data_IF_560529578838
#
_entry.id   IF_560529578838
#
_cell.length_a   1.000
_cell.length_b   1.000
_cell.length_c   1.000
_cell.angle_alpha   90.00
_cell.angle_beta   90.00
_cell.angle_gamma   90.00
#
_symmetry.space_group_name_H-M   'P 1'
#
loop_
_entity.id
_entity.type
_entity.pdbx_description
1 polymer ?
#
# COMPACT_ATOMS: atom_id res chain seq x y z
N UNK A 1 16.37 -11.46 -9.38
CA UNK A 1 16.82 -11.49 -7.83
C UNK A 1 16.93 -9.72 -7.21
N UNK A 2 18.03 -9.46 -7.63
CA UNK A 2 18.38 -7.79 -7.28
C UNK A 2 17.64 -6.41 -7.19
N UNK A 3 17.07 -6.88 -8.50
CA UNK A 3 15.70 -5.54 -8.65
C UNK A 3 14.70 -5.48 -7.96
N UNK A 4 14.23 -6.72 -7.14
CA UNK A 4 13.12 -6.75 -6.57
C UNK A 4 13.18 -6.76 -5.70
N UNK A 5 14.63 -7.02 -4.74
CA UNK A 5 15.00 -6.94 -3.25
C UNK A 5 15.35 -5.28 -2.96
N UNK A 6 15.74 -4.26 -3.99
CA UNK A 6 16.30 -3.23 -3.91
C UNK A 6 14.08 -2.53 -3.95
N UNK A 7 13.38 -2.91 -4.69
CA UNK A 7 11.85 -2.64 -4.84
C UNK A 7 11.17 -2.70 -3.51
N UNK A 8 11.70 -4.05 -2.98
CA UNK A 8 10.95 -4.44 -1.60
C UNK A 8 11.88 -3.50 -0.62
N UNK A 9 13.01 -2.87 -0.68
CA UNK A 9 14.10 -2.07 0.29
C UNK A 9 13.15 -0.74 0.46
N UNK A 10 13.24 -0.16 -0.88
CA UNK A 10 12.36 1.06 -0.80
C UNK A 10 11.09 1.29 -0.77
N UNK A 11 10.04 0.26 -0.79
CA UNK A 11 8.89 0.27 0.16
C UNK A 11 8.96 0.62 1.19
N UNK A 12 9.94 -0.71 2.28
CA UNK A 12 9.91 -0.58 3.96
C UNK A 12 10.59 0.72 4.09
N UNK A 13 11.52 1.58 3.35
CA UNK A 13 12.23 2.87 3.36
C UNK A 13 10.80 3.52 3.52
N UNK A 14 9.74 3.90 2.46
CA UNK A 14 8.72 4.96 2.86
C UNK A 14 8.17 4.65 3.56
N UNK A 15 7.94 3.36 4.34
CA UNK A 15 6.69 2.83 5.22
C UNK A 15 7.60 3.64 6.44
N UNK A 16 8.91 3.27 6.83
CA UNK A 16 9.88 3.98 8.01
C UNK A 16 9.37 5.50 7.62
N UNK A 17 9.53 6.10 6.85
CA UNK A 17 9.55 8.18 6.55
C UNK A 17 8.38 7.85 6.55
N UNK A 18 7.05 7.21 6.94
CA UNK A 18 5.76 7.46 6.68
C UNK A 18 5.59 7.40 8.40
N UNK A 19 5.88 6.28 9.36
CA UNK A 19 5.48 6.03 10.57
C UNK A 19 6.60 6.98 10.98
N UNK A 20 7.64 7.72 10.78
CA UNK A 20 8.37 8.59 11.42
C UNK A 20 7.65 10.41 11.32
N UNK A 21 6.81 10.32 10.31
CA UNK A 21 5.71 11.57 9.92
C UNK A 21 4.77 11.41 11.03
N UNK A 22 4.21 10.21 10.85
CA UNK A 22 2.88 10.65 11.82
C UNK A 22 3.59 10.47 13.81
N UNK A 23 4.95 10.22 13.94
CA UNK A 23 5.11 9.98 15.52
C UNK A 23 5.59 11.86 15.61
N UNK A 24 6.21 12.35 14.91
CA UNK A 24 6.05 13.86 14.88
C UNK A 24 4.97 14.88 15.15
N UNK A 25 3.86 14.56 14.13
CA UNK A 25 2.51 15.03 14.09
C UNK A 25 2.11 14.71 15.63
N UNK A 26 1.96 13.68 16.13
CA UNK A 26 1.29 13.24 17.88
C UNK A 26 2.36 14.06 18.59
N UNK A 27 3.61 14.19 18.31
CA UNK A 27 4.34 15.09 19.70
C UNK A 27 3.74 16.60 19.15
N UNK A 28 3.53 16.85 18.00
CA UNK A 28 3.03 18.44 17.97
C UNK A 28 1.90 18.58 19.01
N UNK A 29 0.89 17.39 18.79
CA UNK A 29 -0.14 17.72 19.11
C UNK A 29 -0.46 17.41 20.53
N UNK A 30 0.75 16.61 21.31
CA UNK A 30 0.87 16.00 22.82
C UNK A 30 1.24 17.70 23.67
N UNK A 31 1.83 18.63 22.54
CA UNK A 31 2.52 20.15 23.58
C UNK A 31 1.28 20.94 23.41
N UNK A 32 0.28 20.84 22.53
CA UNK A 32 -1.02 21.70 23.27
C UNK A 32 -2.05 20.95 24.03
N UNK A 33 -2.38 19.42 23.53
CA UNK A 33 -3.17 18.59 24.35
C UNK A 33 -2.78 18.03 25.13
N UNK A 34 -1.97 18.34 26.47
CA UNK A 34 -1.04 17.99 27.40
C UNK A 34 -1.82 17.02 28.37
N UNK A 35 -3.09 16.55 28.37
CA UNK A 35 -4.12 15.55 29.16
C UNK A 35 -4.58 14.39 28.47
N UNK A 36 -4.09 14.27 26.85
CA UNK A 36 -4.17 13.35 26.06
C UNK A 36 -3.08 12.24 25.96
N UNK A 37 -3.82 11.02 25.33
CA UNK A 37 -2.31 10.16 25.54
C UNK A 37 -2.35 9.97 23.90
N UNK A 38 -1.16 9.43 23.39
CA UNK A 38 -0.34 9.31 21.82
C UNK A 38 -1.44 8.36 21.32
N UNK A 39 -2.01 7.43 21.95
CA UNK A 39 -2.98 6.27 21.52
C UNK A 39 -3.92 6.92 21.50
N UNK A 40 -4.74 7.78 22.64
CA UNK A 40 -5.85 8.53 22.10
C UNK A 40 -5.77 9.64 20.72
N UNK A 41 -5.13 10.06 20.58
CA UNK A 41 -4.74 10.93 19.64
C UNK A 41 -5.03 10.31 18.08
N UNK A 42 -4.40 9.52 18.52
CA UNK A 42 -4.06 8.32 17.09
C UNK A 42 -5.13 7.81 16.67
N UNK A 43 -6.19 6.79 17.80
CA UNK A 43 -7.64 6.43 18.03
C UNK A 43 -8.25 7.26 17.14
N UNK A 44 -8.72 8.88 17.51
CA UNK A 44 -9.53 9.83 17.37
C UNK A 44 -9.22 10.04 15.90
N UNK A 45 -7.93 10.23 15.25
CA UNK A 45 -7.96 10.76 13.97
C UNK A 45 -8.20 9.51 12.96
N UNK A 46 -8.18 8.31 13.73
CA UNK A 46 -8.26 7.25 12.50
C UNK A 46 -10.49 7.40 12.68
N UNK A 47 -10.89 7.36 13.36
CA UNK A 47 -11.98 7.73 13.95
C UNK A 47 -13.08 9.12 13.05
N UNK A 48 -12.00 10.15 13.28
CA UNK A 48 -12.03 10.88 11.89
C UNK A 48 -12.37 10.96 10.62
N UNK A 49 -10.95 10.67 10.33
CA UNK A 49 -10.68 10.07 8.73
C UNK A 49 -11.80 9.08 8.32
N UNK A 50 -12.17 7.78 8.94
CA UNK A 50 -13.63 6.66 8.81
C UNK A 50 -14.28 7.81 8.97
N UNK A 51 -15.15 8.61 9.36
CA UNK A 51 -15.72 9.50 9.49
C UNK A 51 -16.58 10.29 8.35
N UNK A 52 -14.94 11.02 7.63
CA UNK A 52 -14.92 11.26 6.69
C UNK A 52 -15.56 10.91 4.80
N UNK A 53 -15.12 9.21 4.91
CA UNK A 53 -14.93 8.67 4.17
C UNK A 53 -17.17 7.92 4.35
N UNK A 54 -17.11 8.17 5.77
CA UNK A 54 -18.79 7.31 5.56
C UNK A 54 -19.54 8.81 5.09
N UNK A 55 -19.45 10.21 5.29
CA UNK A 55 -20.03 11.27 4.71
C UNK A 55 -20.26 11.24 3.60
N UNK A 56 -18.75 10.66 2.73
CA UNK A 56 -18.67 10.72 1.45
C UNK A 56 -19.51 9.45 0.67
N UNK A 57 -20.19 8.78 0.37
CA UNK A 57 -20.86 7.86 -0.09
C UNK A 57 -20.29 7.59 -1.41
N UNK A 58 -20.03 7.87 -2.62
CA UNK A 58 -19.16 8.09 -3.28
C UNK A 58 -17.42 7.51 -3.10
N UNK A 59 -17.62 8.32 -2.68
CA UNK A 59 -15.94 7.81 -2.06
C UNK A 59 -15.51 6.50 -1.61
N UNK A 60 -16.85 6.07 -0.49
CA UNK A 60 -16.82 5.18 0.44
C UNK A 60 -16.42 3.85 -0.23
N UNK A 61 -17.41 4.20 -1.58
CA UNK A 61 -17.75 2.95 -2.51
C UNK A 61 -16.42 2.81 -3.37
N UNK A 62 -15.71 3.27 -3.66
CA UNK A 62 -14.29 3.71 -4.47
C UNK A 62 -13.33 2.67 -3.38
N UNK A 63 -13.10 3.50 -1.56
CA UNK A 63 -12.38 2.57 -0.80
C UNK A 63 -12.59 1.12 -1.27
N UNK A 64 -13.93 0.97 -0.95
CA UNK A 64 -14.40 -0.61 -0.59
C UNK A 64 -13.90 -1.54 -2.76
N UNK A 65 -14.05 -0.92 -3.41
CA UNK A 65 -13.54 -1.39 -4.38
C UNK A 65 -11.85 -1.40 -4.75
N UNK A 66 -11.12 -0.60 -3.78
CA UNK A 66 -9.88 -0.48 -3.96
C UNK A 66 -9.61 -1.44 -3.03
N UNK A 67 -10.19 -1.69 -2.04
CA UNK A 67 -9.71 -3.15 -1.09
C UNK A 67 -9.76 -4.23 -1.76
N UNK A 68 -11.58 -4.71 -2.33
CA UNK A 68 -11.65 -5.72 -3.22
C UNK A 68 -10.83 -6.35 -4.31
N UNK A 69 -9.93 -5.04 -4.97
CA UNK A 69 -9.08 -5.46 -5.98
C UNK A 69 -7.92 -5.38 -5.28
N UNK A 70 -7.07 -4.82 -4.26
CA UNK A 70 -6.32 -5.32 -3.77
C UNK A 70 -5.96 -6.49 -2.83
N UNK A 71 -7.14 -7.11 -2.64
CA UNK A 71 -7.39 -8.66 -2.10
C UNK A 71 -7.05 -9.47 -3.43
N UNK A 72 -7.92 -9.73 -4.28
CA UNK A 72 -7.90 -10.04 -5.38
C UNK A 72 -6.57 -10.15 -6.14
N UNK A 73 -5.46 -8.84 -6.27
CA UNK A 73 -4.34 -8.94 -6.81
C UNK A 73 -3.73 -9.70 -5.66
N UNK A 74 -3.86 -9.86 -4.51
CA UNK A 74 -2.62 -10.62 -3.76
C UNK A 74 -2.84 -11.93 -3.57
N UNK A 75 -4.22 -12.37 -3.76
CA UNK A 75 -4.60 -13.37 -4.15
C UNK A 75 -3.73 -14.38 -5.20
N UNK A 76 -4.11 -13.50 -6.02
CA UNK A 76 -3.33 -14.04 -7.52
C UNK A 76 -2.05 -13.24 -7.78
N UNK A 77 -1.23 -12.77 -7.08
CA UNK A 77 0.55 -12.75 -6.12
C UNK A 77 0.98 -13.69 -6.04
N UNK A 78 -0.37 -14.24 -5.05
CA UNK A 78 0.15 -15.18 -3.90
C UNK A 78 0.37 -16.96 -4.77
N UNK A 79 -0.91 -16.74 -5.34
CA UNK A 79 -0.95 -18.14 -7.11
C UNK A 79 0.36 -18.25 -7.50
N UNK A 80 0.74 -17.09 -8.28
CA UNK A 80 1.55 -17.02 -9.27
C UNK A 80 3.15 -16.98 -8.46
N UNK A 81 3.04 -16.75 -6.96
CA UNK A 81 4.09 -17.13 -6.17
C UNK A 81 4.29 -19.02 -5.84
N UNK A 82 3.49 -19.44 -5.73
CA UNK A 82 3.21 -20.59 -5.53
C UNK A 82 3.28 -21.42 -6.66
N UNK A 83 3.25 -21.11 -7.63
CA UNK A 83 3.45 -21.83 -8.92
C UNK A 83 5.05 -21.50 -9.42
N UNK A 84 5.69 -20.43 -9.30
CA UNK A 84 7.03 -20.40 -8.94
C UNK A 84 7.89 -21.19 -8.16
N UNK A 85 7.54 -21.73 -6.75
CA UNK A 85 8.04 -22.85 -5.68
C UNK A 85 7.92 -23.91 -6.41
N UNK A 86 6.85 -24.14 -6.53
CA UNK A 86 6.70 -25.63 -7.21
C UNK A 86 7.67 -25.89 -8.41
N UNK A 87 7.67 -24.82 -9.00
CA UNK A 87 8.49 -25.15 -10.09
C UNK A 87 10.67 -25.30 -9.57
N UNK A 88 10.63 -24.24 -9.19
CA UNK A 88 12.14 -24.69 -8.10
C UNK A 88 12.00 -26.04 -7.81
N UNK A 89 10.57 -26.75 -7.07
CA UNK A 89 11.02 -27.72 -6.43
C UNK A 89 11.04 -29.15 -6.97
N UNK A 90 10.13 -28.58 -8.10
CA UNK A 90 10.77 -30.03 -9.16
C UNK A 90 11.90 -30.20 -9.59
N UNK A 91 12.98 -28.76 -9.59
CA UNK A 91 14.10 -28.69 -9.93
C UNK A 91 15.61 -29.07 -8.60
N UNK A 92 14.92 -28.94 -7.65
CA UNK A 92 15.89 -29.09 -6.78
C UNK A 92 15.18 -30.46 -5.98
N UNK A 93 14.13 -30.85 -5.73
CA UNK A 93 14.04 -31.55 -4.73
C UNK A 93 13.55 -31.92 -3.41
N UNK A 94 13.82 -30.35 -2.47
CA UNK A 94 14.29 -29.89 -1.42
C UNK A 94 12.90 -30.12 -0.46
N UNK A 95 11.80 -30.00 -1.55
CA UNK A 95 10.45 -29.70 -0.37
C UNK A 95 9.47 -30.71 -0.99
N UNK A 96 8.56 -31.71 -0.41
CA UNK A 96 7.26 -32.36 -1.31
C UNK A 96 5.96 -31.49 -0.84
N UNK A 97 6.21 -30.87 -1.67
CA UNK A 97 4.88 -29.88 -1.77
C UNK A 97 4.38 -30.01 -3.18
N UNK A 98 3.25 -30.43 -3.07
CA UNK A 98 2.76 -30.10 -4.85
C UNK A 98 1.14 -29.08 -4.65
N UNK A 99 1.13 -28.07 -5.37
CA UNK A 99 0.11 -27.45 -5.30
C UNK A 99 -0.67 -27.40 -6.60
N UNK A 100 -0.23 -28.68 -7.83
CA UNK A 100 -1.09 -28.31 -8.94
C UNK A 100 -1.20 -27.51 -10.12
N UNK A 101 -0.05 -26.63 -9.87
CA UNK A 101 0.38 -25.11 -10.56
C UNK A 101 1.67 -25.68 -10.86
N UNK A 102 2.69 -26.11 -10.86
CA UNK A 102 3.72 -26.22 -11.40
C UNK A 102 4.35 -26.59 -13.05
N UNK A 103 3.52 -25.40 -13.11
CA UNK A 103 3.73 -24.42 -14.96
C UNK A 103 4.46 -23.25 -14.85
N UNK A 104 4.89 -23.00 -15.74
CA UNK A 104 5.47 -21.50 -15.82
C UNK A 104 3.98 -20.71 -16.49
N UNK A 105 3.55 -21.32 -17.02
CA UNK A 105 1.98 -20.76 -17.00
C UNK A 105 1.10 -20.07 -16.25
N UNK A 106 0.98 -21.34 -14.67
CA UNK A 106 0.24 -21.00 -13.69
C UNK A 106 0.84 -19.75 -12.88
N UNK A 107 2.38 -19.72 -12.92
CA UNK A 107 3.10 -18.79 -12.34
C UNK A 107 2.43 -17.29 -13.18
N UNK A 108 2.44 -17.33 -14.55
CA UNK A 108 2.61 -16.39 -15.59
C UNK A 108 1.14 -15.93 -15.14
N UNK A 109 0.07 -16.66 -15.13
CA UNK A 109 -1.25 -16.25 -15.09
C UNK A 109 -1.64 -15.60 -13.84
N UNK A 110 -1.08 -15.68 -12.33
CA UNK A 110 -0.95 -15.73 -11.00
C UNK A 110 -0.85 -14.13 -10.96
N UNK A 111 0.64 -14.08 -11.80
CA UNK A 111 1.42 -12.65 -11.81
C UNK A 111 0.81 -11.68 -12.77
N UNK A 112 0.34 -11.81 -14.30
CA UNK A 112 -0.35 -10.75 -14.90
C UNK A 112 -2.02 -10.99 -14.32
N UNK A 113 -2.31 -11.39 -13.75
CA UNK A 113 -3.61 -11.22 -12.94
C UNK A 113 -3.67 -10.54 -11.79
N UNK A 114 -2.59 -10.53 -10.84
CA UNK A 114 -2.25 -9.37 -9.76
C UNK A 114 -1.94 -8.31 -10.54
N UNK A 115 -1.34 -8.12 -11.51
CA UNK A 115 -1.04 -6.83 -12.33
C UNK A 115 -2.51 -6.11 -13.17
N UNK A 116 -2.98 -6.83 -13.53
CA UNK A 116 -4.46 -6.08 -14.01
C UNK A 116 -5.52 -6.05 -13.16
N UNK A 117 -5.51 -6.22 -11.74
CA UNK A 117 -6.17 -5.94 -10.63
C UNK A 117 -5.62 -4.88 -9.87
N UNK A 118 -4.71 -5.11 -9.50
CA UNK A 118 -3.96 -4.31 -8.88
C UNK A 118 -2.95 -2.79 -9.33
N UNK A 119 -3.47 -2.97 -10.49
CA UNK A 119 -2.94 -1.62 -11.55
C UNK A 119 -4.45 -0.01 -10.97
N UNK A 120 -5.31 -0.75 -11.39
CA UNK A 120 -6.72 -0.12 -10.97
C UNK A 120 -6.84 -0.14 -9.85
N UNK A 121 -6.78 -1.01 -8.92
CA UNK A 121 -7.29 -0.85 -7.36
C UNK A 121 -5.59 0.39 -6.74
N UNK A 122 -4.17 0.57 -7.82
CA UNK A 122 -3.52 1.52 -7.03
C UNK A 122 -4.02 2.95 -7.54
N UNK A 123 -4.31 3.00 -8.83
CA UNK A 123 -5.22 4.15 -9.29
C UNK A 123 -6.59 4.83 -8.89
N UNK A 124 -7.26 4.10 -8.26
CA UNK A 124 -8.39 4.47 -7.18
C UNK A 124 -7.25 4.72 -5.81
N UNK A 125 -6.84 3.84 -5.38
CA UNK A 125 -5.77 4.17 -4.23
C UNK A 125 -5.57 5.75 -4.29
N UNK A 126 -5.11 5.69 -5.42
CA UNK A 126 -4.48 6.99 -5.17
C UNK A 126 -5.24 8.58 -5.87
N UNK A 127 -6.25 8.56 -6.11
CA UNK A 127 -7.14 9.47 -6.17
C UNK A 127 -7.69 9.62 -4.83
N UNK A 128 -8.07 8.00 -3.91
CA UNK A 128 -8.44 8.27 -2.66
C UNK A 128 -7.60 9.17 -1.65
N UNK A 129 -6.40 9.23 -2.11
CA UNK A 129 -5.31 9.64 -0.86
C UNK A 129 -5.26 11.00 -1.68
N UNK A 130 -5.26 11.38 -2.96
CA UNK A 130 -5.70 12.53 -3.13
C UNK A 130 -6.62 13.72 -2.60
N UNK A 131 -7.76 13.08 -2.88
CA UNK A 131 -9.25 13.32 -2.55
C UNK A 131 -9.27 13.41 -0.41
N UNK A 132 -8.46 12.88 0.13
CA UNK A 132 -8.06 12.90 1.67
C UNK A 132 -7.14 13.69 1.74
N UNK A 133 -6.42 14.33 1.11
CA UNK A 133 -5.37 15.56 1.10
C UNK A 133 -5.83 16.84 1.43
N UNK A 134 -6.90 16.55 0.43
CA UNK A 134 -7.88 18.12 -0.47
C UNK A 134 -8.34 18.33 0.64
N UNK A 135 -9.33 17.22 1.42
CA UNK A 135 -10.30 17.31 2.37
C UNK A 135 -9.92 17.79 3.49
N UNK A 136 -8.48 17.18 4.16
CA UNK A 136 -7.70 17.71 5.12
C UNK A 136 -7.56 19.37 5.14
N UNK A 137 -6.59 19.49 3.84
CA UNK A 137 -6.14 20.77 4.04
C UNK A 137 -7.50 22.01 4.11
N UNK A 138 -8.60 21.72 3.15
CA UNK A 138 -9.83 22.54 3.35
C UNK A 138 -9.73 22.74 4.62
N UNK A 139 -10.09 21.15 5.37
CA UNK A 139 -10.47 21.64 7.46
C UNK A 139 -9.47 22.36 8.14
N UNK A 140 -8.06 22.24 7.22
CA UNK A 140 -7.31 22.97 8.39
C UNK A 140 -7.48 24.51 8.20
N UNK A 141 -8.29 24.88 6.83
CA UNK A 141 -8.13 26.30 6.45
C UNK A 141 -9.61 26.76 6.98
N UNK A 142 -10.28 26.25 7.69
CA UNK A 142 -11.68 26.47 7.63
C UNK A 142 -11.26 26.63 9.07
N UNK A 143 -10.49 25.67 10.28
CA UNK A 143 -10.31 26.22 11.64
C UNK A 143 -9.01 27.15 12.08
N UNK A 144 -8.25 27.58 10.95
CA UNK A 144 -7.76 29.05 10.93
C UNK A 144 -6.24 28.53 11.21
N UNK A 145 -5.69 27.11 10.71
CA UNK A 145 -4.32 26.57 10.99
C UNK A 145 -3.71 26.33 11.92
N UNK A 146 -4.54 26.09 13.21
CA UNK A 146 -3.57 26.70 14.79
C UNK A 146 -3.68 25.29 15.25
N UNK A 147 -2.84 24.38 15.78
CA UNK A 147 -2.82 23.39 16.69
C UNK A 147 -3.72 23.35 17.69
N UNK A 148 -5.01 23.72 17.93
CA UNK A 148 -5.90 23.48 18.54
C UNK A 148 -7.17 22.84 19.04
N UNK A 149 -6.83 22.24 17.27
CA UNK A 149 -7.70 20.99 17.18
C UNK A 149 -7.08 19.49 17.05
N UNK A 150 -7.63 18.66 17.79
CA UNK A 150 -7.25 17.32 18.02
C UNK A 150 -7.09 16.44 16.56
N UNK A 151 -7.92 17.23 15.17
CA UNK A 151 -7.30 16.76 14.33
C UNK A 151 -6.63 17.56 13.20
N UNK A 152 -6.01 18.51 13.81
CA UNK A 152 -4.82 19.61 12.51
C UNK A 152 -4.03 18.86 12.70
N UNK A 153 -3.93 18.87 11.18
CA UNK A 153 -1.98 17.97 11.01
C UNK A 153 -1.80 18.89 9.81
N UNK A 154 -0.17 19.50 10.24
CA UNK A 154 0.20 20.94 9.61
C UNK A 154 0.14 20.49 7.80
N UNK A 155 -0.23 21.35 7.13
CA UNK A 155 -0.19 21.24 5.75
C UNK A 155 0.87 20.57 5.13
N UNK A 156 2.15 21.21 5.42
CA UNK A 156 3.41 20.70 4.70
C UNK A 156 3.31 19.35 5.29
N UNK A 157 3.16 18.38 5.95
CA UNK A 157 3.23 16.97 6.33
C UNK A 157 1.81 16.53 5.93
N UNK A 158 0.91 17.22 5.33
CA UNK A 158 -0.16 16.17 4.87
C UNK A 158 0.36 16.35 3.42
N UNK A 159 1.09 17.11 2.77
CA UNK A 159 1.35 17.08 1.31
C UNK A 159 2.65 15.87 0.69
N UNK A 160 3.11 16.06 2.68
CA UNK A 160 4.42 15.11 2.54
C UNK A 160 4.05 13.53 2.62
N UNK A 161 3.00 13.49 3.23
CA UNK A 161 2.19 12.47 3.82
C UNK A 161 1.87 11.58 2.22
N UNK A 162 0.85 12.52 1.51
CA UNK A 162 0.56 12.31 -0.07
C UNK A 162 2.06 11.54 -0.97
N UNK A 163 2.54 12.57 -0.85
CA UNK A 163 3.70 12.01 -1.91
C UNK A 163 4.32 10.26 -1.21
N UNK A 164 4.77 10.67 -0.13
CA UNK A 164 5.12 9.02 0.36
C UNK A 164 3.71 7.90 -0.27
N UNK A 165 2.46 8.08 0.09
CA UNK A 165 1.35 7.33 -0.34
C UNK A 165 2.00 6.92 -1.73
N UNK A 166 1.69 8.01 -2.66
CA UNK A 166 1.70 7.71 -4.19
C UNK A 166 3.47 7.60 -4.18
N UNK A 167 4.50 7.39 -3.96
CA UNK A 167 5.57 6.65 -3.57
C UNK A 167 5.59 5.34 -3.70
N UNK A 168 4.65 4.87 -2.29
CA UNK A 168 4.44 2.98 -1.75
C UNK A 168 3.56 2.75 -3.33
N UNK A 169 2.31 3.24 -3.73
CA UNK A 169 2.43 3.07 -4.47
C UNK A 169 2.45 2.41 -6.34
N UNK A 170 3.19 3.77 -6.44
CA UNK A 170 4.60 3.32 -7.55
C UNK A 170 5.47 1.82 -6.97
N UNK A 171 5.80 2.06 -6.33
CA UNK A 171 6.95 0.92 -5.74
C UNK A 171 6.00 -0.55 -5.56
N UNK A 172 5.03 -0.39 -5.34
CA UNK A 172 3.64 -1.76 -5.29
C UNK A 172 3.75 -2.13 -6.97
N UNK A 173 3.11 -1.26 -7.84
CA UNK A 173 3.10 -1.53 -8.71
C UNK A 173 3.97 -1.86 -10.09
N UNK A 174 5.39 -0.89 -9.43
CA UNK A 174 6.73 -1.52 -10.17
C UNK A 174 6.78 -3.00 -9.90
N UNK A 175 6.89 -3.57 -8.27
CA UNK A 175 7.50 -4.90 -7.90
C UNK A 175 6.43 -5.91 -8.59
N UNK A 176 4.66 -5.38 -9.27
CA UNK A 176 4.20 -6.62 -9.91
C UNK A 176 4.67 -6.63 -11.04
N UNK A 177 4.49 -5.47 -11.72
CA UNK A 177 5.24 -5.48 -12.81
C UNK A 177 6.67 -5.87 -13.18
N UNK A 178 7.20 -6.10 -12.60
CA UNK A 178 8.64 -6.64 -12.82
C UNK A 178 8.98 -8.02 -11.97
N UNK A 179 7.77 -8.06 -11.45
CA UNK A 179 7.73 -10.36 -11.41
C UNK A 179 6.63 -10.70 -12.61
N UNK A 180 5.79 -9.62 -13.16
CA UNK A 180 4.89 -10.39 -14.34
C UNK A 180 5.82 -10.41 -15.42
N UNK A 181 6.76 -9.39 -15.55
CA UNK A 181 7.47 -10.01 -16.67
C UNK A 181 9.04 -10.65 -16.25
N UNK A 182 9.69 -10.62 -15.26
CA UNK A 182 10.29 -11.67 -14.91
C UNK A 182 9.64 -13.25 -14.78
N UNK A 183 8.57 -13.40 -15.18
CA UNK A 183 8.07 -14.77 -15.02
C UNK A 183 8.16 -14.79 -17.17
N UNK A 184 8.30 -14.25 -17.51
CA UNK A 184 8.07 -14.13 -19.35
C UNK A 184 9.08 -14.46 -19.91
N UNK A 185 10.19 -14.26 -19.14
CA UNK A 185 11.75 -13.67 -19.22
C UNK A 185 12.63 -14.68 -18.65
N UNK A 186 11.70 -15.68 -17.96
CA UNK A 186 13.09 -16.84 -17.49
C UNK A 186 13.67 -16.29 -16.31
N UNK A 187 13.11 -15.11 -15.73
CA UNK A 187 14.58 -14.52 -14.51
C UNK A 187 14.02 -15.22 -13.37
N UNK A 188 13.07 -15.99 -13.33
CA UNK A 188 13.04 -17.15 -12.04
C UNK A 188 13.14 -18.68 -12.26
N UNK A 189 13.34 -18.70 -14.13
CA UNK A 189 13.67 -20.36 -13.82
C UNK A 189 15.02 -20.49 -12.83
N UNK A 190 15.35 -21.45 -12.68
CA UNK A 190 16.99 -21.88 -12.19
C UNK A 190 18.02 -22.52 -13.62
N UNK A 191 18.87 -21.37 -13.79
CA UNK A 191 19.66 -22.21 -15.21
C UNK A 191 19.68 -24.11 -14.73
N UNK A 192 19.48 -24.34 -15.67
CA UNK A 192 19.77 -26.30 -16.04
C UNK A 192 21.09 -26.48 -16.34
#
# INVERSE_FOLDING_TARGET
>A
MLTLTLLLLALLITCGVRWWLDQHQIHAQLATHKMMLPVQIRGARRVYVRGLYRQTPRVNHWRYAAMALWVLAGLLAFYGAMGLLEQANQTSGLLPLTFGTGSADAASIGWWGAVVTGLPAALIQAYLVGWRTRTLIAANQTAGETPTDLYWTPTPVLIRLERLDWLALGWLVACLLTAAIGTQLGWFTPLG
#
